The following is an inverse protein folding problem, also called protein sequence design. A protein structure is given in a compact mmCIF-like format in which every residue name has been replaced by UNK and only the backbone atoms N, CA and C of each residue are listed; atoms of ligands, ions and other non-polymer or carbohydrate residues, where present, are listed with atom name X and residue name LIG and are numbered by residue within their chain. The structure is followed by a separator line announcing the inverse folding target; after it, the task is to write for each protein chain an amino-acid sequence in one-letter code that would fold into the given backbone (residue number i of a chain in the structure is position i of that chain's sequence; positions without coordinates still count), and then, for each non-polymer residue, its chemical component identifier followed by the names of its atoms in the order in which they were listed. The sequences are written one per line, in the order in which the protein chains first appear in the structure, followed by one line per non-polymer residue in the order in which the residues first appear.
data_IF_238538855083
#
_entry.id   IF_238538855083
#
_cell.length_a   1.000
_cell.length_b   1.000
_cell.length_c   1.000
_cell.angle_alpha   90.00
_cell.angle_beta   90.00
_cell.angle_gamma   90.00
#
_symmetry.space_group_name_H-M   'P 1'
#
loop_
_entity.id
_entity.type
_entity.pdbx_description
1 polymer ?
#
# COMPACT_ATOMS: atom_id res chain seq x y z
N UNK A 1 -11.68 12.71 9.11
CA UNK A 1 -9.98 14.10 8.91
C UNK A 1 -9.05 13.82 7.81
N UNK A 2 -8.53 12.84 8.04
CA UNK A 2 -7.51 12.50 6.51
C UNK A 2 -5.56 13.61 7.33
N UNK A 3 -6.08 13.50 8.26
CA UNK A 3 -4.87 13.66 9.54
C UNK A 3 -4.16 13.07 9.97
N UNK A 4 -3.06 13.04 9.79
CA UNK A 4 -1.69 12.25 10.20
C UNK A 4 -2.03 11.87 11.95
N UNK A 5 -1.87 10.80 12.60
CA UNK A 5 -1.71 10.47 14.01
C UNK A 5 -0.43 9.78 13.91
N UNK A 6 0.18 10.64 14.58
CA UNK A 6 1.95 10.10 15.41
C UNK A 6 1.45 9.03 17.59
N UNK A 7 1.80 8.61 16.68
CA UNK A 7 1.67 7.37 17.99
C UNK A 7 3.46 7.73 18.69
N UNK A 8 3.17 8.01 20.27
CA UNK A 8 4.80 8.47 20.84
C UNK A 8 4.44 7.91 22.31
N UNK A 9 3.39 7.22 22.52
CA UNK A 9 3.37 6.77 23.81
C UNK A 9 2.31 5.79 23.78
N UNK A 10 1.78 5.16 24.65
CA UNK A 10 0.58 4.23 24.91
C UNK A 10 0.79 2.43 24.48
N UNK A 11 -0.36 1.55 23.90
CA UNK A 11 -0.48 0.59 23.69
C UNK A 11 0.45 0.27 22.30
N UNK A 12 1.82 -0.45 21.94
CA UNK A 12 2.66 -0.50 20.87
C UNK A 12 1.41 -1.47 20.10
N UNK A 13 1.08 -2.34 21.05
CA UNK A 13 0.74 -3.48 19.50
C UNK A 13 -0.83 -2.76 19.07
N UNK A 14 -1.43 -1.97 19.80
CA UNK A 14 -2.53 -1.10 19.13
C UNK A 14 -1.83 -0.38 18.06
N UNK A 15 -0.94 0.47 17.99
CA UNK A 15 -0.65 1.75 17.48
C UNK A 15 -0.06 1.10 16.34
N UNK A 16 0.91 -0.09 16.60
CA UNK A 16 1.23 -0.88 15.04
C UNK A 16 0.20 -1.48 14.68
N UNK A 17 -1.28 -2.08 15.31
CA UNK A 17 -2.09 -2.65 14.30
C UNK A 17 -3.23 -0.77 13.57
N UNK A 18 -3.13 0.21 14.18
CA UNK A 18 -3.87 1.07 13.69
C UNK A 18 -2.76 1.22 12.13
N UNK A 19 -1.19 1.41 12.54
CA UNK A 19 -0.60 1.97 11.74
C UNK A 19 -0.62 1.13 10.19
N UNK A 20 -0.93 -0.34 10.43
CA UNK A 20 -1.24 -1.07 9.45
C UNK A 20 -2.15 -1.33 8.79
N UNK A 21 -3.76 -1.11 9.03
CA UNK A 21 -4.62 -1.08 8.57
C UNK A 21 -4.92 -0.24 7.44
N UNK A 22 -4.41 -1.23 6.14
CA UNK A 22 -4.73 -0.76 5.01
C UNK A 22 -5.98 -1.03 4.11
N UNK A 23 -6.72 0.02 4.06
CA UNK A 23 -7.90 -0.39 3.19
C UNK A 23 -7.91 -1.65 2.40
N UNK A 24 -8.76 -1.85 2.35
CA UNK A 24 -9.25 -3.06 1.51
C UNK A 24 -8.64 -4.04 1.77
N UNK A 25 -7.71 -4.09 2.45
CA UNK A 25 -6.87 -5.48 2.94
C UNK A 25 -7.41 -5.89 4.77
N UNK A 26 -7.25 -4.57 5.14
CA UNK A 26 -7.55 -4.79 6.93
C UNK A 26 -8.79 -3.74 7.38
N UNK A 27 -9.44 -4.09 8.10
CA UNK A 27 -9.96 -3.39 8.63
C UNK A 27 -9.82 -2.31 9.61
N UNK A 28 -10.62 -1.02 9.87
CA UNK A 28 -9.93 0.03 10.45
C UNK A 28 -9.61 -0.25 11.87
N UNK A 29 -9.37 0.57 12.41
CA UNK A 29 -8.62 0.34 13.76
C UNK A 29 -9.81 1.53 14.11
N UNK A 30 -10.87 1.82 15.54
CA UNK A 30 -10.99 2.69 16.23
C UNK A 30 -10.26 3.07 17.48
N UNK A 31 -9.71 3.87 17.52
CA UNK A 31 -8.93 4.35 18.50
C UNK A 31 -9.48 5.98 19.13
N UNK A 32 -9.81 6.36 20.39
CA UNK A 32 -9.98 7.21 21.20
C UNK A 32 -11.63 7.86 20.43
N UNK A 33 -12.44 7.04 19.82
CA UNK A 33 -13.66 7.81 18.99
C UNK A 33 -13.37 8.00 17.16
N UNK A 34 -11.80 8.02 16.96
CA UNK A 34 -11.38 7.81 15.51
C UNK A 34 -11.41 6.59 14.79
N UNK A 35 -11.73 6.72 13.63
CA UNK A 35 -11.60 5.25 13.13
C UNK A 35 -9.88 5.77 12.36
N UNK A 36 -9.28 5.00 12.50
CA UNK A 36 -7.97 5.12 11.62
C UNK A 36 -7.49 4.07 10.95
N UNK A 37 -7.02 4.83 9.35
CA UNK A 37 -6.55 3.47 8.53
C UNK A 37 -4.85 3.83 8.20
N UNK A 38 -4.18 3.54 7.64
CA UNK A 38 -2.82 3.01 7.51
C UNK A 38 -2.42 4.30 7.05
N UNK A 39 -0.91 4.80 7.91
CA UNK A 39 -0.45 6.16 8.01
C UNK A 39 0.03 6.59 6.42
N UNK A 40 0.65 5.59 5.84
CA UNK A 40 1.31 5.87 4.36
C UNK A 40 0.28 6.36 3.33
N UNK A 41 -0.96 6.33 3.56
CA UNK A 41 -2.16 7.34 2.87
C UNK A 41 -1.62 8.81 3.29
N UNK A 42 -0.96 9.41 3.96
CA UNK A 42 -0.54 10.87 4.46
C UNK A 42 0.94 11.00 4.84
N UNK A 43 1.49 10.30 5.01
CA UNK A 43 2.97 10.02 5.45
C UNK A 43 3.54 9.01 5.29
N UNK A 44 3.73 8.32 4.19
CA UNK A 44 4.66 6.97 3.98
C UNK A 44 5.88 6.78 4.05
N UNK A 45 7.22 7.77 4.02
CA UNK A 45 7.67 7.87 4.48
C UNK A 45 8.06 9.19 5.59
N UNK A 46 7.80 8.83 6.85
CA UNK A 46 7.78 9.60 7.63
C UNK A 46 9.20 10.54 8.41
N UNK A 47 10.23 11.13 7.11
CA UNK A 47 11.33 11.49 7.82
C UNK A 47 11.22 13.14 8.43
N UNK A 48 10.20 13.45 8.56
CA UNK A 48 9.93 14.82 8.81
C UNK A 48 9.77 14.29 10.61
N UNK A 49 9.26 13.15 10.98
CA UNK A 49 8.76 12.78 12.19
C UNK A 49 10.12 12.63 13.27
N UNK A 50 11.17 12.04 12.47
CA UNK A 50 12.74 11.52 13.06
C UNK A 50 12.78 12.96 12.84
N UNK A 51 13.11 14.09 12.40
CA UNK A 51 13.67 15.31 12.34
C UNK A 51 13.27 15.63 13.57
N UNK A 52 11.79 15.64 13.71
CA UNK A 52 11.47 16.15 14.66
C UNK A 52 11.56 15.64 16.10
N UNK A 53 11.74 14.35 16.38
CA UNK A 53 12.33 13.80 17.53
C UNK A 53 13.44 13.71 17.78
N UNK A 54 14.44 14.84 17.31
CA UNK A 54 15.81 15.62 17.23
C UNK A 54 16.72 14.83 16.87
N UNK A 55 16.67 13.65 15.49
CA UNK A 55 17.17 12.65 14.99
C UNK A 55 18.55 13.83 14.19
N UNK A 56 19.73 13.63 14.85
CA UNK A 56 20.99 14.69 13.67
C UNK A 56 21.57 13.90 12.59
N UNK A 57 21.56 12.39 12.53
CA UNK A 57 21.16 11.69 11.23
C UNK A 57 20.25 11.16 10.69
N UNK A 58 19.93 10.67 9.71
CA UNK A 58 18.43 10.14 9.51
C UNK A 58 18.98 9.14 7.79
N UNK A 59 18.83 8.05 7.90
CA UNK A 59 18.37 6.70 7.33
C UNK A 59 16.92 7.07 6.72
N UNK A 60 16.55 7.23 5.87
CA UNK A 60 15.87 6.81 5.21
C UNK A 60 15.39 5.87 4.61
N UNK A 61 14.39 4.40 4.62
CA UNK A 61 14.44 3.21 3.70
C UNK A 61 13.13 3.40 3.19
N UNK A 62 13.23 3.71 1.69
CA UNK A 62 11.70 4.19 0.65
C UNK A 62 11.65 2.53 -0.15
N UNK A 63 10.85 1.17 0.14
CA UNK A 63 10.70 0.31 -0.11
C UNK A 63 9.01 0.64 -1.27
N UNK A 64 9.28 1.52 -1.98
CA UNK A 64 8.06 2.13 -2.61
C UNK A 64 8.60 1.14 -4.15
N UNK A 65 7.79 0.58 -4.65
CA UNK A 65 7.96 0.39 -6.11
C UNK A 65 8.65 0.94 -6.96
N UNK A 66 10.01 1.36 -7.88
CA UNK A 66 9.79 1.67 -8.38
C UNK A 66 9.22 1.65 -10.25
N UNK A 67 8.71 3.14 -10.81
CA UNK A 67 8.08 2.98 -12.25
C UNK A 67 8.90 2.33 -13.30
N UNK A 68 10.24 2.25 -13.24
CA UNK A 68 11.25 2.08 -14.42
C UNK A 68 11.04 1.00 -14.61
N UNK A 69 11.01 -0.18 -14.13
CA UNK A 69 10.84 -1.28 -14.84
C UNK A 69 9.32 -1.91 -14.59
N UNK A 70 8.51 -1.45 -15.99
CA UNK A 70 7.32 -2.25 -16.04
C UNK A 70 7.69 -3.31 -17.10
N UNK A 71 7.92 -4.51 -16.78
CA UNK A 71 7.63 -5.66 -17.25
C UNK A 71 6.58 -5.78 -17.44
N UNK A 72 6.03 -5.22 -18.79
CA UNK A 72 5.33 -5.64 -20.19
C UNK A 72 5.42 -7.46 -20.37
N UNK A 73 4.98 -8.04 -19.43
CA UNK A 73 4.88 -9.38 -19.72
C UNK A 73 4.38 -10.10 -18.47
N UNK A 74 3.13 -10.25 -18.74
CA UNK A 74 2.79 -11.74 -18.40
C UNK A 74 1.13 -11.49 -18.94
N UNK A 75 0.60 -11.73 -19.50
CA UNK A 75 -0.73 -12.19 -19.50
C UNK A 75 -0.66 -14.23 -18.90
N UNK A 76 -0.65 -14.44 -18.24
CA UNK A 76 -0.82 -15.88 -17.60
C UNK A 76 -2.10 -15.91 -17.17
N UNK A 77 -2.92 -16.45 -18.13
CA UNK A 77 -4.53 -16.79 -18.27
C UNK A 77 -4.39 -17.93 -17.21
N UNK A 78 -4.25 -17.41 -15.77
CA UNK A 78 -5.04 -18.60 -14.97
C UNK A 78 -6.27 -18.88 -14.98
N UNK A 79 -6.66 -19.52 -15.31
CA UNK A 79 -8.44 -19.71 -15.64
C UNK A 79 -8.46 -20.78 -14.45
N UNK A 80 -8.56 -20.47 -13.14
CA UNK A 80 -9.27 -20.90 -12.33
C UNK A 80 -10.49 -21.22 -12.08
N UNK A 81 -11.60 -22.28 -12.72
CA UNK A 81 -12.39 -22.59 -12.53
C UNK A 81 -13.28 -22.89 -11.19
N UNK A 82 -13.82 -21.55 -10.80
CA UNK A 82 -14.59 -21.16 -9.46
C UNK A 82 -16.07 -21.08 -9.77
N UNK A 83 -16.73 -22.38 -10.33
CA UNK A 83 -17.93 -23.12 -10.78
C UNK A 83 -19.17 -23.53 -9.57
N UNK A 84 -18.50 -23.86 -8.68
CA UNK A 84 -19.17 -24.31 -7.32
C UNK A 84 -19.56 -23.26 -6.34
N UNK A 85 -18.70 -22.34 -6.00
CA UNK A 85 -18.97 -21.33 -4.78
C UNK A 85 -19.94 -20.26 -5.07
N UNK A 86 -20.62 -20.23 -6.09
CA UNK A 86 -20.91 -18.83 -6.80
C UNK A 86 -22.49 -17.86 -6.39
N UNK A 87 -23.28 -19.82 -6.04
CA UNK A 87 -24.75 -19.35 -6.13
C UNK A 87 -25.25 -19.13 -4.61
N UNK A 88 -24.42 -19.58 -3.76
CA UNK A 88 -25.51 -18.80 -2.30
C UNK A 88 -24.69 -17.48 -2.11
N UNK A 89 -23.01 -17.30 -2.61
CA UNK A 89 -22.50 -15.57 -2.17
C UNK A 89 -23.25 -14.48 -3.17
N UNK A 90 -23.82 -15.19 -4.58
CA UNK A 90 -25.06 -14.17 -5.13
C UNK A 90 -25.96 -13.42 -4.49
N UNK A 91 -27.33 -14.56 -3.90
CA UNK A 91 -28.31 -14.02 -3.28
C UNK A 91 -28.04 -13.44 -2.34
N UNK A 92 -27.40 -13.97 -1.50
CA UNK A 92 -26.73 -13.24 -0.31
C UNK A 92 -26.55 -11.22 -0.44
N UNK A 93 -25.10 -11.14 -1.11
CA UNK A 93 -25.22 -10.21 -1.87
C UNK A 93 -25.78 -9.22 -2.20
N UNK A 94 -26.86 -9.76 -3.47
CA UNK A 94 -28.02 -8.86 -4.03
C UNK A 94 -28.72 -8.64 -2.99
N UNK A 95 -29.39 -9.30 -1.65
CA UNK A 95 -30.49 -8.48 -0.88
C UNK A 95 -29.05 -7.45 0.05
N UNK A 96 -27.85 -7.44 0.47
CA UNK A 96 -27.25 -6.80 0.68
C UNK A 96 -27.49 -5.76 0.10
N UNK A 97 -26.80 -5.17 -1.35
CA UNK A 97 -26.81 -4.33 -2.11
C UNK A 97 -28.04 -3.91 -2.64
N UNK A 98 -29.19 -4.66 -2.62
CA UNK A 98 -30.24 -3.57 -2.88
C UNK A 98 -30.97 -2.75 -0.97
N UNK A 99 -30.43 -3.12 0.05
CA UNK A 99 -30.67 -2.42 1.27
C UNK A 99 -29.15 -1.06 1.29
N UNK A 100 -28.85 -1.19 0.71
CA UNK A 100 -27.51 -0.15 0.54
C UNK A 100 -28.24 0.94 -0.55
N UNK A 101 -28.47 1.96 -0.30
CA UNK A 101 -29.53 3.23 -1.27
C UNK A 101 -28.30 3.92 -1.86
N UNK A 102 -27.38 3.18 -2.10
CA UNK A 102 -25.86 3.57 -2.81
C UNK A 102 -26.32 3.76 -4.67
N UNK A 103 -26.26 4.98 -5.04
CA UNK A 103 -26.59 5.23 -6.74
C UNK A 103 -25.57 4.20 -7.53
N UNK A 104 -25.48 3.33 -7.44
CA UNK A 104 -24.23 2.35 -8.45
C UNK A 104 -24.86 1.89 -9.62
N UNK A 105 -25.48 3.03 -10.73
CA UNK A 105 -25.85 2.65 -11.80
C UNK A 105 -24.36 3.44 -12.59
N UNK A 106 -23.96 4.00 -11.96
CA UNK A 106 -22.07 4.59 -12.91
C UNK A 106 -21.49 3.46 -12.77
N UNK A 107 -21.66 3.08 -11.55
CA UNK A 107 -20.78 1.57 -11.21
C UNK A 107 -21.36 0.76 -12.36
N UNK A 108 -22.18 0.15 -12.12
CA UNK A 108 -23.05 -0.87 -13.46
C UNK A 108 -22.53 -0.23 -14.80
N UNK A 109 -23.00 0.52 -15.36
CA UNK A 109 -22.47 0.96 -16.42
C UNK A 109 -21.42 0.93 -16.80
N UNK A 110 -20.51 1.08 -15.98
CA UNK A 110 -18.82 1.30 -15.60
C UNK A 110 -18.57 -0.57 -16.08
N UNK A 111 -19.42 -1.41 -15.37
CA UNK A 111 -18.80 -2.47 -15.72
C UNK A 111 -19.46 -3.53 -16.42
N UNK A 112 -20.80 -3.24 -17.36
CA UNK A 112 -20.99 -3.32 -18.13
C UNK A 112 -20.54 -3.14 -19.61
N UNK A 113 -19.36 -2.12 -19.64
CA UNK A 113 -18.93 -2.03 -21.25
C UNK A 113 -17.40 -2.39 -20.69
N UNK A 114 -17.08 -3.84 -19.67
CA UNK A 114 -16.41 -4.61 -20.09
C UNK A 114 -15.45 -5.18 -21.34
N UNK A 115 -16.74 -5.00 -22.16
CA UNK A 115 -16.21 -5.65 -23.64
C UNK A 115 -15.43 -4.84 -24.57
N UNK A 116 -15.40 -3.56 -24.42
CA UNK A 116 -14.31 -2.71 -25.26
C UNK A 116 -13.03 -2.64 -24.56
N UNK A 117 -12.36 -2.80 -23.77
CA UNK A 117 -11.23 -2.21 -22.86
C UNK A 117 -11.45 -2.91 -21.86
N UNK A 118 -9.99 -3.84 -21.78
CA UNK A 118 -9.26 -4.86 -20.28
C UNK A 118 -8.95 -3.77 -19.45
N UNK A 119 -9.97 -3.07 -18.66
CA UNK A 119 -9.94 -2.75 -17.57
C UNK A 119 -9.75 -3.27 -16.02
N UNK A 120 -8.37 -3.15 -15.77
CA UNK A 120 -7.99 -3.40 -14.38
C UNK A 120 -9.38 -3.86 -13.89
N UNK A 121 -9.36 -4.76 -12.80
CA UNK A 121 -10.32 -4.89 -11.79
C UNK A 121 -10.49 -3.63 -10.82
N UNK A 122 -11.57 -2.99 -10.28
CA UNK A 122 -11.71 -2.79 -9.21
C UNK A 122 -10.46 -2.60 -8.02
N UNK A 123 -9.93 -3.62 -7.40
CA UNK A 123 -9.12 -3.63 -6.37
C UNK A 123 -8.01 -3.49 -6.93
N UNK A 124 -7.40 -3.87 -8.29
CA UNK A 124 -5.87 -3.44 -9.08
C UNK A 124 -6.01 -1.44 -9.29
N UNK A 125 -7.19 -1.45 -9.66
CA UNK A 125 -6.87 0.34 -9.59
C UNK A 125 -6.65 0.84 -8.80
N UNK A 126 -7.69 1.03 -7.31
CA UNK A 126 -7.24 1.38 -6.35
C UNK A 126 -6.09 0.70 -5.73
N UNK A 127 -5.36 0.16 -5.59
CA UNK A 127 -4.15 0.21 -5.28
C UNK A 127 -3.15 0.73 -6.36
N UNK A 128 -3.17 0.36 -7.48
CA UNK A 128 -2.25 1.32 -7.82
C UNK A 128 -2.58 3.20 -7.74
N UNK A 129 -3.70 3.45 -7.31
CA UNK A 129 -3.41 4.76 -6.87
C UNK A 129 -3.25 4.82 -5.60
N UNK A 130 -3.53 4.36 -4.62
CA UNK A 130 -2.74 4.23 -3.05
C UNK A 130 -0.96 4.54 -3.45
N UNK A 131 -0.77 3.65 -4.33
CA UNK A 131 0.99 3.61 -4.25
C UNK A 131 1.32 4.67 -5.07
N UNK A 132 0.78 4.95 -6.23
CA UNK A 132 1.15 6.37 -7.09
C UNK A 132 1.21 7.55 -5.99
N UNK A 133 0.03 7.50 -4.63
CA UNK A 133 0.18 8.66 -4.55
C UNK A 133 0.88 8.63 -3.14
N UNK A 134 1.13 7.23 -2.98
CA UNK A 134 2.04 7.34 -1.36
C UNK A 134 3.94 7.75 -1.84
N UNK A 135 3.92 6.98 -2.90
CA UNK A 135 4.95 7.05 -3.79
C UNK A 135 5.54 8.77 -4.02
N UNK A 136 4.18 9.61 -4.59
CA UNK A 136 4.16 11.21 -4.70
C UNK A 136 4.83 11.83 -3.23
N UNK A 137 3.83 11.24 -2.12
CA UNK A 137 3.99 11.95 -0.81
C UNK A 137 5.64 11.35 -0.38
N UNK A 138 5.93 10.21 -0.63
CA UNK A 138 7.70 9.53 -0.23
C UNK A 138 8.70 10.83 -1.09
N UNK A 139 8.47 10.90 -2.03
CA UNK A 139 9.63 11.47 -2.55
C UNK A 139 9.18 13.38 -2.69
N UNK A 140 8.19 13.71 -1.67
CA UNK A 140 8.50 14.95 -1.48
C UNK A 140 8.56 15.07 -0.40
N UNK A 141 8.37 14.00 1.01
CA UNK A 141 9.34 13.89 2.45
C UNK A 141 10.87 13.82 2.17
N UNK A 142 11.02 13.13 0.54
CA UNK A 142 12.62 13.22 0.54
C UNK A 142 13.29 14.63 0.01
N UNK A 143 12.72 15.03 -0.81
CA UNK A 143 12.63 16.28 -1.40
C UNK A 143 12.91 17.95 -0.06
N UNK A 144 12.04 17.43 0.33
CA UNK A 144 11.66 18.62 1.70
C UNK A 144 12.55 17.77 2.80
N UNK A 145 12.97 17.56 3.50
CA UNK A 145 13.91 16.47 4.83
C UNK A 145 14.94 16.24 4.59
N UNK A 146 15.81 15.78 3.11
CA UNK A 146 17.10 15.24 2.90
C UNK A 146 17.79 14.57 3.59
N UNK A 147 17.27 13.37 4.00
CA UNK A 147 17.53 12.37 4.76
C UNK A 147 19.34 12.62 3.82
N UNK A 148 19.93 11.83 5.37
CA UNK A 148 21.55 11.96 4.93
C UNK A 148 22.03 10.44 3.92
N UNK A 149 21.11 9.37 4.60
CA UNK A 149 21.63 8.09 3.76
C UNK A 149 19.88 7.65 3.49
N UNK A 150 19.70 7.68 1.96
CA UNK A 150 18.27 7.14 1.41
C UNK A 150 19.00 5.41 0.59
N UNK A 151 18.11 4.95 1.03
CA UNK A 151 18.08 3.14 0.68
C UNK A 151 16.60 2.71 0.23
N UNK A 152 16.93 2.73 -1.69
CA UNK A 152 15.85 2.11 -1.94
C UNK A 152 15.90 1.16 -2.72
N UNK A 153 15.36 -0.23 -2.16
CA UNK A 153 15.78 -1.41 -2.56
C UNK A 153 14.68 -2.15 -3.52
N UNK A 154 15.69 -1.90 -5.06
CA UNK A 154 14.79 -2.46 -6.31
C UNK A 154 14.32 -4.16 -6.06
N UNK A 155 13.17 -3.89 -5.28
CA UNK A 155 12.33 -5.23 -4.62
C UNK A 155 11.10 -5.14 -6.43
N UNK A 156 11.45 -6.47 -7.10
CA UNK A 156 9.95 -6.83 -8.61
C UNK A 156 9.09 -6.76 -7.23
N UNK A 157 7.95 -5.85 -8.23
CA UNK A 157 6.63 -5.93 -7.63
C UNK A 157 6.17 -7.04 -6.24
N UNK A 158 6.27 -7.01 -5.47
CA UNK A 158 6.12 -7.88 -4.35
C UNK A 158 4.53 -7.37 -4.37
N UNK A 159 3.37 -8.12 -4.78
CA UNK A 159 2.21 -7.84 -4.12
C UNK A 159 2.32 -7.75 -2.23
N UNK A 160 0.85 -7.41 -2.11
CA UNK A 160 0.79 -7.42 -0.16
C UNK A 160 0.69 -8.85 0.25
N UNK A 161 0.79 -9.82 -0.39
CA UNK A 161 0.47 -11.04 -0.10
C UNK A 161 2.04 -12.30 -0.41
N UNK A 162 2.66 -11.37 -1.18
CA UNK A 162 3.71 -12.32 -1.84
C UNK A 162 4.59 -12.82 -1.00
N UNK A 163 4.23 -13.63 0.65
CA UNK A 163 5.11 -13.52 1.72
C UNK A 163 6.19 -15.02 1.38
N UNK A 164 5.52 -15.35 0.13
CA UNK A 164 6.83 -16.76 0.06
C UNK A 164 8.02 -16.43 -0.77
N UNK A 165 8.24 -15.31 -1.09
CA UNK A 165 9.00 -14.09 -1.26
C UNK A 165 9.91 -13.73 -0.24
N UNK A 166 9.60 -13.68 1.20
CA UNK A 166 10.28 -12.95 2.48
C UNK A 166 11.64 -13.01 2.33
N UNK A 167 12.34 -14.43 2.01
CA UNK A 167 13.13 -14.21 1.94
C UNK A 167 14.30 -13.36 1.07
N UNK A 168 13.46 -13.59 -0.34
CA UNK A 168 14.47 -12.87 -1.49
C UNK A 168 14.57 -11.24 -1.22
N UNK A 169 13.45 -10.97 -0.48
CA UNK A 169 13.22 -9.55 -0.39
C UNK A 169 13.73 -8.85 0.48
N UNK A 170 14.29 -9.60 1.65
CA UNK A 170 15.49 -9.36 2.76
C UNK A 170 16.38 -9.43 2.09
N UNK A 171 16.95 -10.74 1.69
CA UNK A 171 18.48 -10.65 0.75
C UNK A 171 18.80 -8.97 0.30
N UNK A 172 17.73 -8.41 -0.61
CA UNK A 172 17.57 -7.47 -1.03
C UNK A 172 18.18 -6.07 -0.83
N UNK A 173 17.05 -5.93 0.36
CA UNK A 173 17.13 -5.09 1.12
C UNK A 173 18.78 -5.24 2.27
N UNK A 174 18.71 -6.30 2.72
CA UNK A 174 20.73 -5.86 2.69
C UNK A 174 21.89 -5.82 2.48
N UNK A 175 21.51 -6.33 0.74
CA UNK A 175 22.35 -5.99 0.12
C UNK A 175 22.64 -4.44 -0.49
N UNK A 176 21.12 -3.99 -0.77
CA UNK A 176 21.11 -2.21 -1.29
C UNK A 176 21.66 -1.42 0.58
N UNK A 177 21.17 -1.73 1.63
CA UNK A 177 21.72 -1.30 2.77
C UNK A 177 23.00 -1.76 2.82
N UNK A 178 24.22 -2.46 2.56
CA UNK A 178 25.70 -2.68 2.19
C UNK A 178 26.29 -1.72 1.10
N UNK A 179 25.51 -1.84 0.27
CA UNK A 179 26.07 -0.68 -0.80
C UNK A 179 26.02 0.45 -0.06
N UNK A 180 24.97 0.93 -0.13
CA UNK A 180 24.51 2.39 0.80
C UNK A 180 25.70 2.85 2.02
N UNK A 181 25.58 2.50 3.06
CA UNK A 181 26.50 2.63 4.05
C UNK A 181 28.20 2.52 3.58
N UNK A 182 28.33 1.60 2.26
CA UNK A 182 29.95 1.97 1.76
C UNK A 182 30.20 3.04 0.85
N UNK A 183 28.47 3.58 -0.28
CA UNK A 183 29.06 5.04 -0.96
C UNK A 183 29.32 5.73 0.54
N UNK A 184 28.86 5.69 1.11
CA UNK A 184 28.45 6.91 2.28
C UNK A 184 29.78 6.93 3.43
N UNK A 185 30.71 6.20 2.78
CA UNK A 185 32.24 6.14 3.91
C UNK A 185 31.54 5.42 5.03
N UNK A 186 30.33 4.53 5.87
CA UNK A 186 30.31 3.95 7.08
C UNK A 186 29.82 2.29 7.11
#
# INVERSE_FOLDING_TARGET
TGQEIVFNKGNLVEAMRASISVPVIFQPVIHNNQILVDGGLVNPLPINIASKMGAEFIIAVNVMPSLNKTNTNNGKNNNVRMTAFTQEIKSAMQKKLEALNLDYKWIKKLLANKGKYNIPGFKKVLNQSVYITQRKLARLSIELYRPDILIEPDIPFAGFFDFYKAKEIIDIGYKTAQDAFYDNNL
#
